data_IF_572680531359
#
_entry.id   IF_572680531359
#
_cell.length_a   1.000
_cell.length_b   1.000
_cell.length_c   1.000
_cell.angle_alpha   90.00
_cell.angle_beta   90.00
_cell.angle_gamma   90.00
#
_symmetry.space_group_name_H-M   'P 1'
#
loop_
_entity.id
_entity.type
_entity.pdbx_description
1 polymer ?
#
# COMPACT_ATOMS: atom_id res chain seq x y z
N UNK A 1 44.33 26.48 27.68
CA UNK A 1 44.45 26.05 25.94
C UNK A 1 43.59 24.89 25.92
N UNK A 2 42.81 24.93 25.50
CA UNK A 2 42.06 23.82 25.31
C UNK A 2 41.99 23.00 23.84
N UNK A 3 42.57 22.41 23.64
CA UNK A 3 42.88 21.21 22.34
C UNK A 3 41.51 20.76 21.87
N UNK A 4 40.75 21.54 20.72
CA UNK A 4 39.55 20.79 20.27
C UNK A 4 40.40 19.86 19.35
N UNK A 5 40.02 18.67 20.06
CA UNK A 5 40.40 17.31 19.00
C UNK A 5 39.10 17.16 17.63
N UNK A 6 39.69 17.74 16.61
CA UNK A 6 38.74 17.33 15.58
C UNK A 6 38.47 16.19 14.88
N UNK A 7 37.31 15.76 15.46
CA UNK A 7 36.80 14.42 15.17
C UNK A 7 37.05 14.15 13.30
N UNK A 8 37.69 13.96 12.80
CA UNK A 8 37.88 13.64 11.40
C UNK A 8 37.52 12.40 11.07
N UNK A 9 35.76 12.41 10.92
CA UNK A 9 35.11 11.03 10.48
C UNK A 9 35.49 10.58 9.39
N UNK A 10 36.77 9.29 9.33
CA UNK A 10 36.95 9.01 8.15
C UNK A 10 35.74 8.85 7.37
N UNK A 11 35.21 9.15 6.23
CA UNK A 11 34.28 9.61 5.12
C UNK A 11 35.40 8.04 4.38
N UNK A 12 34.98 6.64 4.03
CA UNK A 12 35.54 5.83 3.04
C UNK A 12 35.12 6.29 1.79
N UNK A 13 36.13 6.97 0.77
CA UNK A 13 35.83 7.19 -0.02
C UNK A 13 35.17 6.86 -1.26
N UNK A 14 34.09 6.75 -1.49
CA UNK A 14 33.06 6.17 -2.55
C UNK A 14 33.94 5.90 -3.61
N UNK A 15 33.62 4.65 -4.08
CA UNK A 15 34.11 3.75 -5.54
C UNK A 15 33.34 4.31 -7.18
N UNK A 16 32.78 5.47 -6.85
CA UNK A 16 32.23 6.33 -7.75
C UNK A 16 33.05 7.74 -8.27
N UNK A 17 34.35 7.74 -7.74
CA UNK A 17 35.33 9.19 -8.30
C UNK A 17 35.33 9.81 -7.32
N UNK A 18 35.22 10.03 -5.83
CA UNK A 18 35.90 10.36 -4.76
C UNK A 18 35.22 11.59 -4.56
N UNK A 19 34.00 11.83 -4.67
CA UNK A 19 33.87 13.32 -4.47
C UNK A 19 32.61 12.90 -3.44
N UNK A 20 32.72 13.97 -2.06
CA UNK A 20 31.71 13.98 -1.00
C UNK A 20 30.18 14.05 -1.96
N UNK A 21 29.04 13.22 -1.08
CA UNK A 21 27.48 13.26 -1.72
C UNK A 21 27.37 14.57 -1.16
N UNK A 22 26.72 15.62 -2.47
CA UNK A 22 25.84 16.40 -1.86
C UNK A 22 24.50 16.59 -1.14
N UNK A 23 23.96 15.43 -0.73
CA UNK A 23 23.23 15.67 0.41
C UNK A 23 23.14 14.77 1.41
N UNK A 24 24.47 14.64 1.57
CA UNK A 24 24.63 14.19 3.11
C UNK A 24 24.04 13.03 3.47
N UNK A 25 23.72 12.33 2.55
CA UNK A 25 22.32 10.79 3.36
C UNK A 25 23.40 9.81 2.52
N UNK A 26 22.67 8.42 3.16
CA UNK A 26 23.18 6.95 2.86
C UNK A 26 22.38 7.00 1.37
N UNK A 27 22.87 6.00 0.51
CA UNK A 27 22.61 5.74 -0.65
C UNK A 27 21.08 5.00 -0.39
N UNK A 28 21.20 4.36 0.38
CA UNK A 28 19.43 3.58 0.56
C UNK A 28 18.62 4.94 0.89
N UNK A 29 18.83 5.66 1.64
CA UNK A 29 17.98 6.57 2.00
C UNK A 29 17.76 7.36 0.73
N UNK A 30 18.51 8.03 0.15
CA UNK A 30 18.21 8.34 -1.52
C UNK A 30 17.97 7.72 -2.78
N UNK A 31 17.93 6.27 -2.49
CA UNK A 31 17.00 5.72 -3.57
C UNK A 31 15.54 5.84 -2.81
N UNK A 32 15.53 5.38 -1.80
CA UNK A 32 13.77 5.44 -1.18
C UNK A 32 13.24 7.10 -1.66
N UNK A 33 13.93 8.07 -1.24
CA UNK A 33 13.01 9.37 -1.75
C UNK A 33 12.84 8.98 -3.54
N UNK A 34 14.02 9.15 -4.31
CA UNK A 34 13.56 8.60 -6.01
C UNK A 34 12.47 7.40 -6.18
N UNK A 35 12.31 6.67 -5.17
CA UNK A 35 11.58 5.30 -5.22
C UNK A 35 10.18 6.00 -5.28
N UNK A 36 9.40 6.81 -3.56
CA UNK A 36 8.61 7.32 -3.29
C UNK A 36 8.02 8.04 -4.56
N UNK A 37 9.29 9.26 -5.02
CA UNK A 37 8.71 10.29 -5.92
C UNK A 37 7.95 9.69 -7.22
N UNK A 38 8.50 8.18 -7.57
CA UNK A 38 8.57 8.10 -9.00
C UNK A 38 6.80 7.38 -8.77
N UNK A 39 6.83 6.43 -7.63
CA UNK A 39 5.48 5.67 -7.33
C UNK A 39 4.27 6.70 -7.22
N UNK A 40 5.16 7.95 -6.12
CA UNK A 40 3.66 8.98 -6.58
C UNK A 40 3.25 9.71 -7.53
N UNK A 41 4.55 9.72 -8.71
CA UNK A 41 4.06 9.97 -10.11
C UNK A 41 3.09 8.97 -10.75
N UNK A 42 3.20 7.68 -11.02
CA UNK A 42 3.03 6.59 -11.21
C UNK A 42 1.55 6.30 -10.66
N UNK A 43 1.10 6.65 -9.67
CA UNK A 43 -0.02 6.90 -8.92
C UNK A 43 -1.15 7.92 -9.55
N UNK A 44 -0.27 8.96 -9.40
CA UNK A 44 -1.24 10.39 -9.76
C UNK A 44 -1.42 10.04 -11.33
N UNK A 45 -0.65 9.49 -12.34
CA UNK A 45 -1.13 8.77 -13.48
C UNK A 45 -2.50 8.43 -13.59
N UNK A 46 -2.73 6.95 -13.01
CA UNK A 46 -3.51 6.08 -12.82
C UNK A 46 -4.50 7.21 -12.49
N UNK A 47 -4.68 7.75 -11.05
CA UNK A 47 -6.05 8.70 -10.91
C UNK A 47 -6.08 9.17 -11.80
N UNK A 48 -5.59 10.02 -12.46
CA UNK A 48 -5.71 11.37 -13.66
C UNK A 48 -6.85 10.45 -14.66
N UNK A 49 -6.11 8.96 -15.02
CA UNK A 49 -6.84 8.81 -16.47
C UNK A 49 -8.23 7.79 -15.89
N UNK A 50 -8.31 7.38 -14.51
CA UNK A 50 -9.86 7.29 -13.89
C UNK A 50 -10.50 8.32 -13.73
N UNK A 51 -9.70 10.00 -12.89
CA UNK A 51 -10.83 10.78 -13.12
C UNK A 51 -11.18 11.62 -14.57
N UNK A 52 -10.34 10.92 -15.63
CA UNK A 52 -10.84 11.56 -17.04
C UNK A 52 -12.10 10.40 -17.53
N UNK A 53 -11.53 9.18 -17.07
CA UNK A 53 -13.02 8.33 -17.52
C UNK A 53 -14.37 8.85 -17.14
N UNK A 54 -14.12 8.48 -15.37
CA UNK A 54 -15.55 9.10 -15.00
C UNK A 54 -16.29 10.59 -15.46
N UNK A 55 -15.27 11.29 -15.73
CA UNK A 55 -15.67 12.93 -16.58
C UNK A 55 -16.38 12.27 -17.66
N UNK A 56 -15.69 11.63 -18.30
CA UNK A 56 -16.49 10.91 -19.94
C UNK A 56 -17.55 10.47 -19.63
N UNK A 57 -18.45 9.76 -18.61
CA UNK A 57 -18.93 8.77 -18.98
C UNK A 57 -19.57 9.00 -17.39
N UNK A 58 -19.86 10.51 -17.30
CA UNK A 58 -20.82 10.63 -15.78
C UNK A 58 -22.00 9.48 -15.24
N UNK A 59 -23.50 8.96 -15.87
CA UNK A 59 -24.19 8.97 -16.02
C UNK A 59 -24.39 7.13 -16.09
N UNK A 60 -23.03 6.65 -16.09
CA UNK A 60 -23.14 5.41 -16.19
C UNK A 60 -21.76 4.75 -15.22
N UNK A 61 -21.43 5.50 -14.58
CA UNK A 61 -20.00 5.53 -13.75
C UNK A 61 -20.68 4.94 -12.62
N UNK A 62 -20.33 4.20 -11.95
CA UNK A 62 -20.78 3.72 -10.56
C UNK A 62 -20.68 3.85 -9.38
N UNK A 63 -21.72 4.76 -8.51
CA UNK A 63 -21.37 5.38 -7.44
C UNK A 63 -20.94 4.82 -6.19
N UNK A 64 -19.60 4.72 -5.93
CA UNK A 64 -18.61 3.89 -4.94
C UNK A 64 -19.57 3.45 -3.65
N UNK A 65 -20.62 4.33 -3.14
CA UNK A 65 -21.33 4.35 -2.15
C UNK A 65 -22.01 3.31 -2.10
N UNK A 66 -22.61 2.93 -3.48
CA UNK A 66 -23.67 2.19 -3.47
C UNK A 66 -22.72 0.72 -4.11
N UNK A 67 -21.44 0.19 -4.18
CA UNK A 67 -20.61 -0.33 -4.51
C UNK A 67 -19.77 -1.10 -3.71
N UNK A 68 -19.55 -0.18 -2.56
CA UNK A 68 -18.54 -0.64 -1.48
C UNK A 68 -19.43 -0.51 0.02
N UNK A 69 -20.19 -1.25 0.11
CA UNK A 69 -21.27 -0.82 1.21
C UNK A 69 -21.40 -2.13 2.35
N UNK A 70 -21.28 -2.98 2.08
CA UNK A 70 -20.63 -4.62 2.73
C UNK A 70 -19.76 -4.28 3.75
N UNK A 71 -19.73 -4.27 4.87
CA UNK A 71 -19.43 -4.53 6.07
C UNK A 71 -19.35 -5.55 7.04
N UNK A 72 -18.00 -6.45 7.14
CA UNK A 72 -17.56 -7.61 7.76
C UNK A 72 -18.73 -7.76 8.90
N UNK A 73 -19.32 -8.97 9.29
CA UNK A 73 -20.32 -9.37 10.24
C UNK A 73 -21.22 -8.35 10.72
N UNK A 74 -21.53 -7.60 9.94
CA UNK A 74 -22.94 -6.12 9.87
C UNK A 74 -23.77 -6.39 9.02
N UNK A 75 -24.89 -6.53 9.14
CA UNK A 75 -25.84 -6.43 8.19
C UNK A 75 -26.49 -5.35 7.59
N UNK A 76 -26.47 -4.40 7.65
CA UNK A 76 -26.47 -3.22 7.52
C UNK A 76 -25.82 -2.42 6.86
N UNK A 77 -26.59 -2.09 5.50
CA UNK A 77 -25.19 -1.30 4.31
C UNK A 77 -24.53 0.21 4.60
N UNK A 78 -23.26 0.10 5.11
CA UNK A 78 -22.26 1.13 5.91
C UNK A 78 -21.40 1.75 4.62
N UNK A 79 -22.25 2.28 4.12
CA UNK A 79 -21.24 2.97 2.93
C UNK A 79 -19.69 3.33 2.97
N UNK A 80 -18.95 3.04 2.79
CA UNK A 80 -17.62 3.18 2.35
C UNK A 80 -16.51 3.11 4.02
N UNK A 81 -17.28 2.85 5.29
CA UNK A 81 -17.46 2.64 6.24
C UNK A 81 -16.14 1.06 6.45
N UNK A 82 -16.34 0.70 5.64
CA UNK A 82 -14.65 -0.70 5.53
C UNK A 82 -13.85 0.40 5.03
N UNK A 83 -14.08 0.62 3.80
CA UNK A 83 -12.60 1.27 3.43
C UNK A 83 -12.23 2.66 4.35
N UNK A 84 -12.95 3.13 5.04
CA UNK A 84 -12.42 3.97 5.85
C UNK A 84 -12.00 3.47 7.30
N UNK A 85 -12.00 1.93 7.71
CA UNK A 85 -11.36 1.32 8.53
C UNK A 85 -10.13 0.78 8.02
N UNK A 86 -10.45 0.26 6.76
CA UNK A 86 -9.19 0.21 5.80
C UNK A 86 -7.96 1.08 6.20
N UNK A 87 -8.22 2.36 6.02
CA UNK A 87 -7.25 3.61 5.49
C UNK A 87 -6.87 3.76 7.10
N UNK A 88 -7.89 3.89 8.03
CA UNK A 88 -7.23 3.70 9.98
C UNK A 88 -5.96 2.90 10.39
N UNK A 89 -6.34 1.63 10.01
CA UNK A 89 -5.52 0.39 10.16
C UNK A 89 -4.21 1.22 9.72
N UNK A 90 -3.23 1.21 8.09
CA UNK A 90 -2.57 1.96 7.60
C UNK A 90 -2.57 3.07 8.42
N UNK A 91 -2.72 3.83 8.70
CA UNK A 91 -2.35 5.35 9.77
C UNK A 91 -1.97 4.28 10.77
N UNK A 92 -2.47 3.83 11.71
CA UNK A 92 -2.03 3.08 12.89
C UNK A 92 -1.00 2.17 12.96
N UNK A 93 -0.46 1.92 11.27
CA UNK A 93 0.39 1.33 11.33
C UNK A 93 1.58 1.83 10.77
N UNK A 94 1.37 2.74 10.42
CA UNK A 94 2.52 4.09 9.94
C UNK A 94 3.25 4.27 11.60
N UNK A 95 1.75 5.33 12.11
CA UNK A 95 2.56 5.58 13.79
C UNK A 95 3.52 4.29 14.62
N UNK A 96 2.92 3.42 14.27
CA UNK A 96 3.80 1.83 14.94
C UNK A 96 5.32 2.10 14.39
N UNK A 97 5.26 2.29 12.82
CA UNK A 97 6.36 2.26 12.47
C UNK A 97 7.72 3.47 12.69
N UNK A 98 6.72 4.63 13.05
CA UNK A 98 7.93 5.95 13.36
C UNK A 98 7.80 5.40 15.01
N UNK A 99 7.56 4.99 15.68
CA UNK A 99 7.89 4.40 16.93
C UNK A 99 9.09 3.38 16.94
N UNK A 100 8.70 2.74 15.85
CA UNK A 100 10.15 1.18 15.80
C UNK A 100 11.39 2.41 15.37
N UNK A 101 11.20 3.09 14.42
CA UNK A 101 12.15 3.99 14.14
C UNK A 101 12.75 4.73 15.35
N UNK A 102 12.24 5.80 16.36
CA UNK A 102 12.85 5.94 17.23
C UNK A 102 13.01 4.99 18.67
N UNK A 103 12.52 4.16 18.35
CA UNK A 103 13.25 2.82 19.11
C UNK A 103 14.49 2.43 19.09
N UNK A 104 14.44 2.17 17.53
CA UNK A 104 15.65 2.05 16.89
C UNK A 104 17.07 3.38 17.22
N UNK A 105 16.53 4.14 17.41
CA UNK A 105 17.28 5.09 17.82
C UNK A 105 18.30 5.75 18.79
N UNK A 106 17.42 5.03 19.77
CA UNK A 106 17.72 4.92 21.18
C UNK A 106 18.24 3.41 21.60
N UNK A 107 18.21 2.65 20.97
CA UNK A 107 19.41 1.20 20.60
C UNK A 107 18.50 0.55 21.59
N UNK A 108 16.73 0.43 21.53
CA UNK A 108 15.74 -0.48 22.63
C UNK A 108 15.30 -1.44 22.01
N UNK A 109 16.36 -2.84 21.75
CA UNK A 109 15.53 -3.53 20.80
C UNK A 109 14.48 -4.43 21.32
N UNK A 110 14.06 -4.63 22.43
CA UNK A 110 12.69 -4.71 22.91
C UNK A 110 11.45 -3.96 22.36
N UNK A 111 11.49 -2.74 22.76
CA UNK A 111 10.76 -1.48 22.28
C UNK A 111 10.62 -1.53 20.39
N UNK A 112 11.53 -2.26 19.90
CA UNK A 112 11.74 -2.15 18.23
C UNK A 112 11.12 -3.00 17.82
N UNK A 113 11.41 -4.47 18.34
CA UNK A 113 10.85 -5.43 18.50
C UNK A 113 9.37 -5.61 18.44
N UNK A 114 8.75 -4.81 19.49
CA UNK A 114 7.34 -4.60 19.72
C UNK A 114 6.48 -3.87 18.57
N UNK A 115 7.13 -2.78 18.06
CA UNK A 115 6.74 -1.76 17.10
C UNK A 115 6.59 -2.53 16.34
N UNK A 116 7.35 -2.93 15.63
CA UNK A 116 7.58 -3.27 14.07
C UNK A 116 6.78 -4.77 14.25
N UNK A 117 6.65 -5.59 15.32
CA UNK A 117 5.72 -6.91 15.16
C UNK A 117 4.17 -6.24 14.64
N UNK A 118 3.86 -4.95 15.66
CA UNK A 118 2.57 -4.39 15.04
C UNK A 118 2.32 -3.95 13.98
N UNK A 119 3.54 -3.22 13.23
CA UNK A 119 3.58 -3.07 11.95
C UNK A 119 3.07 -3.70 11.45
N UNK A 120 3.79 -4.98 11.31
CA UNK A 120 3.77 -6.43 10.38
C UNK A 120 2.29 -6.66 9.90
N UNK A 121 1.47 -6.77 11.52
CA UNK A 121 0.44 -6.90 12.02
C UNK A 121 -0.55 -6.21 11.16
N UNK A 122 -0.83 -5.05 11.53
CA UNK A 122 -1.21 -4.28 10.30
C UNK A 122 -0.90 -3.55 9.33
N UNK A 123 0.18 -4.46 8.63
CA UNK A 123 0.15 -4.30 7.09
C UNK A 123 -0.78 -5.86 6.81
N UNK A 124 -0.54 -6.79 7.42
CA UNK A 124 -1.01 -8.45 7.29
C UNK A 124 -2.83 -7.95 7.23
N UNK A 125 -3.65 -6.99 8.12
CA UNK A 125 -5.04 -6.94 8.05
C UNK A 125 -5.17 -6.06 7.18
N UNK A 126 -4.65 -5.25 6.98
CA UNK A 126 -4.69 -4.63 5.51
C UNK A 126 -4.96 -5.47 3.97
N UNK A 127 -3.66 -5.75 3.97
CA UNK A 127 -3.88 -7.33 2.84
C UNK A 127 -5.17 -8.31 2.56
N UNK A 128 -5.12 -8.46 4.22
CA UNK A 128 -6.18 -9.66 3.98
C UNK A 128 -7.36 -9.08 3.85
N UNK A 129 -8.18 -7.96 4.81
CA UNK A 129 -9.23 -6.53 4.12
C UNK A 129 -9.75 -6.29 2.71
N UNK A 130 -8.25 -5.99 2.29
CA UNK A 130 -8.38 -5.96 0.76
C UNK A 130 -8.81 -7.09 -0.36
N UNK A 131 -8.53 -8.40 0.47
CA UNK A 131 -8.58 -9.59 -0.58
C UNK A 131 -10.42 -9.84 -0.04
N UNK A 132 -10.58 -9.54 1.26
CA UNK A 132 -11.83 -9.96 1.27
C UNK A 132 -12.86 -8.68 0.33
N UNK A 133 -12.53 -7.49 0.23
CA UNK A 133 -12.73 -6.41 -0.65
C UNK A 133 -13.27 -6.98 -1.44
N UNK A 134 -12.30 -7.80 -2.38
CA UNK A 134 -11.93 -8.24 -3.32
C UNK A 134 -13.07 -9.47 -3.74
N UNK A 135 -12.80 -10.08 -2.68
CA UNK A 135 -13.69 -11.42 -3.37
C UNK A 135 -15.46 -10.94 -3.21
N UNK A 136 -15.59 -9.80 -2.12
CA UNK A 136 -17.02 -9.46 -2.53
C UNK A 136 -17.43 -8.84 -3.93
N UNK A 137 -16.56 -8.02 -4.03
CA UNK A 137 -16.86 -7.29 -6.06
C UNK A 137 -16.21 -8.21 -6.62
N UNK A 138 -15.77 -9.22 -6.69
CA UNK A 138 -15.77 -10.55 -7.56
C UNK A 138 -17.12 -11.20 -7.41
N UNK A 139 -17.66 -11.99 -6.22
CA UNK A 139 -18.84 -12.39 -6.25
C UNK A 139 -20.48 -11.65 -6.58
N UNK A 140 -20.12 -10.53 -6.29
CA UNK A 140 -21.05 -9.52 -6.22
C UNK A 140 -22.46 -9.89 -4.80
N UNK A 141 -23.78 -9.46 -5.06
CA UNK A 141 -24.63 -9.38 -4.12
C UNK A 141 -25.54 -10.83 -4.96
N UNK A 142 -26.06 -11.89 -4.14
CA UNK A 142 -27.40 -13.23 -4.68
C UNK A 142 -28.07 -12.61 -6.24
N UNK A 143 -28.73 -11.34 -5.86
CA UNK A 143 -29.39 -10.99 -7.23
C UNK A 143 -28.24 -10.25 -8.24
N UNK A 144 -28.32 -11.25 -8.86
CA UNK A 144 -27.20 -10.65 -10.36
C UNK A 144 -28.28 -9.19 -11.31
N UNK A 145 -27.53 -8.83 -11.76
CA UNK A 145 -28.20 -7.90 -12.79
C UNK A 145 -28.16 -8.37 -14.51
N UNK A 146 -28.84 -8.60 -14.78
CA UNK A 146 -29.77 -8.62 -16.12
C UNK A 146 -29.31 -7.56 -17.15
N UNK A 147 -28.27 -7.86 -17.99
CA UNK A 147 -27.48 -6.66 -19.09
C UNK A 147 -27.34 -7.23 -20.29
N UNK A 148 -27.64 -6.70 -21.50
CA UNK A 148 -27.62 -6.59 -23.13
C UNK A 148 -26.15 -6.54 -23.28
N UNK A 149 -25.25 -7.76 -23.34
CA UNK A 149 -23.84 -7.26 -24.07
C UNK A 149 -23.38 -7.43 -25.50
N UNK A 150 -22.30 -7.19 -26.00
CA UNK A 150 -21.92 -7.58 -27.49
C UNK A 150 -21.25 -9.07 -27.28
N UNK A 151 -21.35 -10.20 -27.20
CA UNK A 151 -20.17 -11.17 -27.29
C UNK A 151 -20.57 -11.74 -28.51
N UNK A 152 -19.13 -11.97 -29.08
CA UNK A 152 -19.12 -12.39 -30.44
C UNK A 152 -19.76 -12.00 -31.95
N UNK A 153 -19.75 -10.19 -31.87
CA UNK A 153 -20.90 -9.81 -32.87
C UNK A 153 -22.23 -10.12 -32.71
N UNK A 154 -22.64 -10.65 -31.67
CA UNK A 154 -24.57 -10.94 -31.27
C UNK A 154 -25.00 -10.14 -29.94
N UNK A 155 -25.89 -9.43 -30.24
CA UNK A 155 -25.95 -9.28 -28.63
C UNK A 155 -26.89 -9.83 -28.02
N UNK A 156 -26.66 -10.52 -26.69
CA UNK A 156 -26.74 -11.80 -25.54
C UNK A 156 -27.15 -10.94 -24.10
N UNK A 157 -28.73 -11.23 -24.10
CA UNK A 157 -28.68 -10.66 -22.65
C UNK A 157 -28.39 -12.18 -21.49
N UNK A 158 -27.47 -11.44 -20.40
CA UNK A 158 -26.95 -12.02 -19.57
C UNK A 158 -27.01 -11.94 -18.32
N UNK A 159 -26.89 -12.60 -17.84
CA UNK A 159 -27.54 -12.25 -15.77
C UNK A 159 -25.80 -12.08 -15.43
N UNK A 160 -25.44 -10.75 -14.94
CA UNK A 160 -23.71 -10.68 -14.28
C UNK A 160 -24.20 -11.02 -12.97
N UNK A 161 -23.06 -11.14 -12.16
CA UNK A 161 -22.98 -11.54 -10.87
C UNK A 161 -21.63 -10.76 -10.64
N UNK A 162 -21.56 -9.91 -9.71
CA UNK A 162 -20.43 -8.90 -9.52
C UNK A 162 -19.45 -8.34 -11.00
N UNK A 163 -18.27 -8.36 -10.54
CA UNK A 163 -17.15 -7.73 -11.09
C UNK A 163 -16.22 -8.57 -11.66
N UNK A 164 -15.71 -8.59 -12.97
CA UNK A 164 -14.63 -8.65 -13.36
C UNK A 164 -14.26 -8.26 -14.59
N UNK A 165 -12.69 -9.00 -15.13
CA UNK A 165 -12.63 -7.80 -16.41
C UNK A 165 -13.35 -7.34 -17.54
N UNK A 166 -14.27 -8.11 -17.87
CA UNK A 166 -14.75 -7.97 -18.86
C UNK A 166 -16.53 -7.34 -18.44
N UNK A 167 -17.07 -8.17 -17.70
CA UNK A 167 -18.32 -8.14 -17.24
C UNK A 167 -18.43 -7.33 -15.51
N UNK A 168 -19.22 -6.39 -15.44
CA UNK A 168 -19.32 -5.51 -14.36
C UNK A 168 -20.73 -5.22 -13.98
N UNK A 169 -21.52 -5.86 -13.18
CA UNK A 169 -23.03 -5.38 -12.59
C UNK A 169 -22.94 -4.33 -12.25
N UNK A 170 -22.41 -3.23 -11.99
CA UNK A 170 -22.66 -1.80 -11.02
C UNK A 170 -22.30 -0.99 -11.89
N UNK A 171 -22.09 -1.04 -12.78
CA UNK A 171 -21.29 -0.19 -14.13
C UNK A 171 -20.77 -0.10 -15.37
N UNK A 172 -20.10 0.13 -15.83
CA UNK A 172 -18.92 -0.45 -16.97
C UNK A 172 -17.77 -0.62 -16.03
N UNK A 173 -17.26 -1.71 -17.49
CA UNK A 173 -16.31 -2.60 -17.26
C UNK A 173 -15.00 -2.18 -16.65
N UNK A 174 -14.79 -1.09 -17.51
CA UNK A 174 -13.52 0.23 -17.12
C UNK A 174 -13.45 0.49 -16.01
N UNK A 175 -14.41 0.67 -14.93
CA UNK A 175 -14.11 0.74 -13.51
C UNK A 175 -13.92 -0.45 -12.65
N UNK A 176 -14.52 -1.31 -13.10
CA UNK A 176 -13.66 -2.56 -12.39
C UNK A 176 -12.28 -2.86 -13.05
N UNK A 177 -11.87 -2.48 -14.21
CA UNK A 177 -10.51 -2.86 -14.66
C UNK A 177 -9.94 -1.66 -13.58
N UNK A 178 -9.80 -0.35 -13.77
CA UNK A 178 -9.36 0.72 -12.77
C UNK A 178 -8.92 0.43 -11.18
N UNK A 179 -10.92 -0.44 -10.71
CA UNK A 179 -10.50 -1.06 -9.35
C UNK A 179 -9.50 -1.50 -9.03
N UNK A 180 -9.75 -3.00 -9.95
CA UNK A 180 -8.13 -4.15 -9.72
C UNK A 180 -6.93 -3.66 -9.85
N UNK A 181 -6.81 -2.73 -11.12
CA UNK A 181 -5.16 -2.44 -11.66
C UNK A 181 -4.69 -1.29 -10.19
N UNK A 182 -5.38 -0.76 -9.71
CA UNK A 182 -5.00 0.49 -8.63
C UNK A 182 -4.87 0.24 -7.53
N UNK A 183 -6.00 -0.62 -7.10
CA UNK A 183 -5.74 -1.61 -5.73
C UNK A 183 -4.56 -2.91 -5.79
N UNK A 184 -4.76 -3.16 -6.94
CA UNK A 184 -3.65 -4.68 -7.05
C UNK A 184 -2.79 -3.84 -6.65
N UNK A 185 -1.87 -3.10 -7.43
CA UNK A 185 -0.48 -2.08 -7.58
C UNK A 185 -0.12 -1.68 -6.30
N UNK A 186 -1.25 -1.28 -5.67
CA UNK A 186 -1.45 -0.79 -4.39
C UNK A 186 -0.67 -1.66 -3.59
N UNK A 187 -1.69 -2.97 -3.23
CA UNK A 187 -2.02 -3.96 -2.80
C UNK A 187 -0.55 -4.91 -2.33
N UNK A 188 0.35 -5.27 -3.73
CA UNK A 188 1.39 -5.45 -3.82
C UNK A 188 2.76 -4.65 -3.54
N UNK A 189 2.22 -3.30 -3.33
CA UNK A 189 3.62 -2.62 -2.78
C UNK A 189 3.29 -2.67 -1.23
N UNK A 190 2.04 -2.59 -0.40
CA UNK A 190 1.72 -2.67 0.67
C UNK A 190 2.10 -4.16 1.12
N UNK A 191 2.12 -5.16 0.39
CA UNK A 191 2.60 -6.60 0.56
C UNK A 191 4.11 -6.87 0.62
N UNK A 192 4.59 -6.11 -0.36
CA UNK A 192 6.12 -6.18 -0.49
C UNK A 192 6.49 -5.16 0.61
N UNK A 193 5.84 -4.44 1.21
CA UNK A 193 6.54 -3.70 2.49
C UNK A 193 6.42 -4.55 3.69
N UNK A 194 5.46 -5.31 3.81
CA UNK A 194 5.00 -6.08 4.88
C UNK A 194 6.16 -7.48 5.23
N UNK A 195 6.56 -7.91 3.78
CA UNK A 195 7.65 -9.03 3.75
C UNK A 195 9.26 -8.54 4.08
N UNK A 196 8.95 -6.94 3.62
CA UNK A 196 10.59 -6.45 4.09
C UNK A 196 10.76 -6.27 5.31
N UNK A 197 9.24 -5.81 6.01
CA UNK A 197 9.66 -5.78 7.52
C UNK A 197 9.22 -6.57 8.14
N UNK A 198 9.00 -8.07 7.95
CA UNK A 198 8.98 -9.03 8.61
C UNK A 198 10.66 -9.35 8.79
N UNK A 199 11.25 -9.46 7.85
CA UNK A 199 12.80 -9.21 7.44
C UNK A 199 13.59 -8.83 8.32
N UNK A 200 13.04 -7.91 8.47
CA UNK A 200 13.74 -6.96 9.76
C UNK A 200 13.51 -6.90 10.43
N UNK A 201 12.61 -7.27 10.97
CA UNK A 201 12.16 -7.79 12.52
C UNK A 201 12.49 -9.18 12.59
N UNK A 202 12.75 -10.52 11.88
CA UNK A 202 13.93 -11.04 11.98
C UNK A 202 15.19 -11.24 11.93
N UNK A 203 15.75 -9.61 11.95
CA UNK A 203 16.66 -9.71 11.67
C UNK A 203 17.71 -8.94 13.05
N UNK A 204 16.24 -8.17 13.77
CA UNK A 204 16.18 -7.42 14.95
C UNK A 204 16.60 -8.51 16.63
N UNK A 205 15.32 -9.48 15.62
CA UNK A 205 15.21 -10.68 17.10
C UNK A 205 16.54 -11.20 16.78
N UNK A 206 16.98 -12.29 15.78
CA UNK A 206 18.59 -12.43 15.81
C UNK A 206 19.59 -11.86 16.47
N UNK A 207 19.35 -10.49 16.48
CA UNK A 207 20.30 -9.41 17.84
C UNK A 207 21.74 -9.05 16.19
N UNK A 208 21.25 -8.88 15.17
CA UNK A 208 22.12 -8.45 14.16
C UNK A 208 22.64 -7.26 13.88
N UNK A 209 21.31 -6.42 14.29
CA UNK A 209 21.74 -4.57 14.41
C UNK A 209 22.80 -4.50 15.59
N UNK A 210 22.08 -5.42 16.83
CA UNK A 210 22.92 -5.17 18.07
C UNK A 210 24.64 -5.04 17.76
N UNK A 211 25.29 -6.31 17.31
CA UNK A 211 26.32 -6.47 16.81
C UNK A 211 27.20 -5.16 16.07
N UNK A 212 26.22 -4.44 14.99
CA UNK A 212 26.92 -3.76 14.17
C UNK A 212 26.66 -1.87 14.66
N UNK A 213 25.86 -2.39 15.82
CA UNK A 213 25.97 -0.76 17.01
C UNK A 213 24.92 0.12 16.48
N UNK A 214 24.31 -0.33 15.39
CA UNK A 214 22.80 0.83 14.61
C UNK A 214 21.96 0.38 14.15
N UNK A 215 20.83 1.02 13.50
CA UNK A 215 19.88 0.44 13.47
C UNK A 215 18.73 1.07 12.41
N UNK A 216 19.96 1.41 11.74
CA UNK A 216 19.69 2.22 10.23
C UNK A 216 18.54 1.43 9.13
N UNK A 217 18.41 0.13 9.22
CA UNK A 217 17.43 -0.41 8.61
C UNK A 217 16.34 -0.18 9.30
N UNK A 218 15.78 0.11 9.94
CA UNK A 218 14.34 0.19 10.82
C UNK A 218 13.93 1.79 10.65
#
# INVERSE_FOLDING_TARGET
MSSEAAVHSHEKPSGWGGGVSPLGVSYGKMFMWFFLVSDALTFSGLLCAYGFMRHKYPDVWPIPANVFNEFPFVHHPLPLAYVGFMTFVLIMSSVTMVLAVEAGQRLKKKEVMKWMLLTVIGGLIFVGSQAWEWYHFITGPEHGVVKTVLENGTWQTIMIHGANLHHNQYGLPVFADFFFFITGFHGFHVFSGVVINFIIFLNVWKGTYEKRGHYEMV
#
